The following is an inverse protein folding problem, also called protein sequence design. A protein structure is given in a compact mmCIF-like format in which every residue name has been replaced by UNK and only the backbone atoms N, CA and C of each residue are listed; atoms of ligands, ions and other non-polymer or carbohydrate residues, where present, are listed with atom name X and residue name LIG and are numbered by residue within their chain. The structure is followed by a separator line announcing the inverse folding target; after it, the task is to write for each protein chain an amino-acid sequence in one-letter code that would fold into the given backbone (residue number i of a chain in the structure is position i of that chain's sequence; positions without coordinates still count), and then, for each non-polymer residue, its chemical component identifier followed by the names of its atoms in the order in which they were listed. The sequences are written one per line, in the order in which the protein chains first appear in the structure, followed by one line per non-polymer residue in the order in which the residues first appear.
data_IF_475951918097
#
_entry.id   IF_475951918097
#
_cell.length_a   1.000
_cell.length_b   1.000
_cell.length_c   1.000
_cell.angle_alpha   90.00
_cell.angle_beta   90.00
_cell.angle_gamma   90.00
#
_symmetry.space_group_name_H-M   'P 1'
#
loop_
_entity.id
_entity.type
_entity.pdbx_description
1 polymer ?
#
# COMPACT_ATOMS: atom_id res chain seq x y z
N UNK A 1 -5.70 9.97 17.69
CA UNK A 1 -5.53 10.52 16.00
C UNK A 1 -5.17 9.27 15.19
N UNK A 2 -6.15 8.92 13.93
CA UNK A 2 -6.23 8.09 13.21
C UNK A 2 -4.87 7.62 12.09
N UNK A 3 -3.92 6.72 12.35
CA UNK A 3 -2.96 6.96 11.02
C UNK A 3 -3.44 5.54 9.95
N UNK A 4 -3.79 6.17 8.57
CA UNK A 4 -4.14 4.92 7.69
C UNK A 4 -2.87 4.78 7.09
N UNK A 5 -2.80 3.38 7.18
CA UNK A 5 -1.59 2.93 6.25
C UNK A 5 -1.95 2.65 5.02
N UNK A 6 -1.47 3.41 4.39
CA UNK A 6 -1.41 3.25 2.11
C UNK A 6 -0.15 2.22 1.82
N UNK A 7 0.04 3.06 0.77
CA UNK A 7 1.44 2.60 -0.13
C UNK A 7 1.78 3.45 -1.16
N UNK A 8 3.26 3.81 -1.25
CA UNK A 8 4.10 4.78 -2.18
C UNK A 8 3.52 4.67 -3.50
N UNK A 9 2.99 3.19 -3.67
CA UNK A 9 2.37 2.75 -5.00
C UNK A 9 0.78 2.78 -5.20
N UNK A 10 0.13 3.87 -4.69
CA UNK A 10 -1.71 3.72 -4.25
C UNK A 10 -1.99 4.33 -5.96
N UNK A 11 -0.84 5.24 -6.78
CA UNK A 11 -1.07 6.05 -7.61
C UNK A 11 -0.17 5.83 -8.78
N UNK A 12 0.60 4.30 -8.85
CA UNK A 12 1.74 4.33 -9.26
C UNK A 12 1.41 4.18 -10.98
N UNK A 13 0.15 4.05 -11.34
CA UNK A 13 -0.15 4.55 -12.65
C UNK A 13 0.12 6.15 -13.26
N UNK A 14 0.17 6.74 -12.83
CA UNK A 14 1.04 8.42 -12.71
C UNK A 14 2.38 8.53 -12.81
N UNK A 15 3.09 8.98 -13.78
CA UNK A 15 4.87 9.11 -13.91
C UNK A 15 5.10 9.73 -12.76
N UNK A 16 4.57 11.08 -12.23
CA UNK A 16 4.95 11.76 -10.74
C UNK A 16 3.68 11.59 -9.86
N UNK A 17 4.81 11.58 -8.41
CA UNK A 17 3.29 11.32 -7.54
C UNK A 17 3.61 12.32 -6.40
N UNK A 18 2.90 13.33 -5.93
CA UNK A 18 3.05 14.23 -4.76
C UNK A 18 2.23 13.74 -3.34
N UNK A 19 2.78 14.34 -2.52
CA UNK A 19 2.12 14.25 -1.46
C UNK A 19 0.52 15.00 -1.33
N UNK A 20 -0.39 14.02 -1.86
CA UNK A 20 -1.57 15.13 -2.12
C UNK A 20 -2.66 13.38 -2.39
N UNK A 21 -3.97 13.72 -2.23
CA UNK A 21 -4.78 12.48 -2.38
C UNK A 21 -5.36 12.63 -3.92
N UNK A 22 -5.08 11.63 -4.42
CA UNK A 22 -5.17 12.26 -5.71
C UNK A 22 -7.02 11.65 -6.09
N UNK A 23 -7.84 12.10 -7.35
CA UNK A 23 -9.14 11.98 -6.97
C UNK A 23 -9.58 10.74 -7.66
N UNK A 24 -10.19 9.63 -7.52
CA UNK A 24 -10.11 8.39 -8.13
C UNK A 24 -11.39 8.40 -8.90
N UNK A 25 -11.19 7.34 -10.17
CA UNK A 25 -12.74 7.40 -11.13
C UNK A 25 -13.81 7.02 -10.63
N UNK A 26 -13.67 5.86 -9.45
CA UNK A 26 -14.22 5.03 -9.00
C UNK A 26 -14.79 5.86 -7.61
N UNK A 27 -16.30 6.12 -7.46
CA UNK A 27 -16.32 6.70 -6.21
C UNK A 27 -16.48 4.93 -5.45
N UNK A 28 -15.56 5.38 -4.31
CA UNK A 28 -15.68 4.08 -3.40
C UNK A 28 -16.64 3.47 -2.11
N UNK A 29 -17.42 4.03 -2.20
CA UNK A 29 -19.27 4.02 -1.50
C UNK A 29 -19.78 2.63 -2.51
N UNK A 30 -20.27 3.77 -3.62
CA UNK A 30 -20.78 3.12 -4.66
C UNK A 30 -20.23 1.44 -5.12
N UNK A 31 -18.96 1.33 -5.33
CA UNK A 31 -18.33 0.17 -5.19
C UNK A 31 -18.58 -0.74 -4.32
N UNK A 32 -18.44 -0.17 -2.93
CA UNK A 32 -18.55 -1.32 -1.96
C UNK A 32 -19.76 -1.57 -1.65
N UNK A 33 -21.16 -0.76 -2.60
CA UNK A 33 -22.44 -1.33 -2.75
C UNK A 33 -22.51 -2.30 -3.44
N UNK A 34 -21.59 -2.14 -5.17
CA UNK A 34 -22.07 -3.03 -5.52
C UNK A 34 -21.43 -4.00 -5.34
N UNK A 35 -20.04 -4.28 -4.63
CA UNK A 35 -19.77 -5.77 -3.95
C UNK A 35 -20.49 -6.63 -3.12
N UNK A 36 -21.55 -5.71 -2.23
CA UNK A 36 -22.15 -6.21 -1.26
C UNK A 36 -23.54 -7.39 -2.09
N UNK A 37 -23.61 -6.57 -3.26
CA UNK A 37 -24.95 -7.58 -3.90
C UNK A 37 -23.99 -8.67 -4.95
N UNK A 38 -23.28 -8.20 -5.79
CA UNK A 38 -22.38 -9.23 -6.70
C UNK A 38 -21.96 -10.50 -6.12
N UNK A 39 -22.58 -11.61 -7.51
CA UNK A 39 -21.36 -12.74 -6.88
C UNK A 39 -19.86 -12.56 -7.21
N UNK A 40 -19.82 -13.89 -6.75
CA UNK A 40 -18.17 -13.76 -6.34
C UNK A 40 -17.93 -14.05 -8.35
N UNK A 41 -18.51 -14.95 -9.08
CA UNK A 41 -18.37 -15.04 -10.47
C UNK A 41 -18.69 -13.62 -11.33
N UNK A 42 -19.66 -12.73 -11.05
CA UNK A 42 -19.20 -11.57 -12.31
C UNK A 42 -18.49 -10.74 -11.32
N UNK A 43 -17.97 -10.47 -10.28
CA UNK A 43 -16.88 -9.98 -9.91
C UNK A 43 -15.57 -10.09 -10.66
N UNK A 44 -15.30 -11.11 -10.72
CA UNK A 44 -13.89 -11.69 -11.16
C UNK A 44 -13.98 -11.26 -12.65
N UNK A 45 -15.10 -10.75 -13.56
CA UNK A 45 -15.46 -10.60 -14.74
C UNK A 45 -15.28 -8.83 -15.06
N UNK A 46 -15.56 -8.48 -14.35
CA UNK A 46 -15.55 -7.24 -13.50
C UNK A 46 -14.40 -6.04 -12.92
N UNK A 47 -13.80 -7.22 -12.18
CA UNK A 47 -12.55 -6.44 -12.03
C UNK A 47 -11.38 -6.22 -13.10
N UNK A 48 -10.94 -7.15 -13.99
CA UNK A 48 -9.97 -6.12 -15.01
C UNK A 48 -10.46 -4.77 -15.31
N UNK A 49 -11.78 -4.50 -16.08
CA UNK A 49 -12.56 -3.00 -15.87
C UNK A 49 -11.90 -1.94 -14.74
N UNK A 50 -12.38 -2.37 -13.47
CA UNK A 50 -12.27 -1.62 -12.12
C UNK A 50 -10.64 -1.35 -12.14
N UNK A 51 -9.52 -2.35 -12.45
CA UNK A 51 -8.49 -2.14 -12.09
C UNK A 51 -7.76 -1.03 -13.35
N UNK A 52 -8.38 -1.16 -14.17
CA UNK A 52 -8.08 0.11 -15.41
C UNK A 52 -6.38 -0.27 -15.54
N UNK A 53 -5.45 0.85 -15.26
CA UNK A 53 -3.73 1.15 -15.78
C UNK A 53 -3.32 0.04 -14.05
N UNK A 54 -4.22 0.19 -12.62
CA UNK A 54 -3.14 -0.47 -11.62
C UNK A 54 -2.97 -1.96 -12.13
N UNK A 55 -1.68 -2.25 -11.33
CA UNK A 55 -1.04 -3.26 -11.62
C UNK A 55 -2.08 -4.48 -10.66
N UNK A 56 -2.55 -4.25 -9.76
CA UNK A 56 -3.46 -4.87 -9.19
C UNK A 56 -4.32 -4.35 -8.02
N UNK A 57 -5.44 -5.14 -7.46
CA UNK A 57 -6.22 -4.99 -6.39
C UNK A 57 -5.58 -4.00 -5.39
N UNK A 58 -4.84 -4.53 -4.68
CA UNK A 58 -4.18 -3.97 -3.62
C UNK A 58 -3.54 -2.41 -3.79
N UNK A 59 -3.47 -2.36 -4.92
CA UNK A 59 -2.99 -1.30 -5.28
C UNK A 59 -4.39 0.18 -5.11
N UNK A 60 -5.14 -0.40 -6.14
CA UNK A 60 -6.61 -0.11 -5.98
C UNK A 60 -7.38 0.28 -4.78
N UNK A 61 -7.51 -0.87 -4.18
CA UNK A 61 -8.22 -0.38 -2.76
C UNK A 61 -7.29 0.63 -1.71
N UNK A 62 -6.15 0.71 -1.85
CA UNK A 62 -5.29 1.82 -1.14
C UNK A 62 -5.80 3.58 -1.48
N UNK A 63 -5.42 3.37 -3.15
CA UNK A 63 -6.05 4.53 -3.73
C UNK A 63 -7.56 4.54 -3.52
N UNK A 64 -8.13 4.26 -3.19
CA UNK A 64 -9.66 4.39 -2.73
C UNK A 64 -10.46 4.51 -1.44
N UNK A 65 -9.52 4.10 -0.74
CA UNK A 65 -9.13 4.14 0.81
C UNK A 65 -8.68 5.37 1.14
N UNK A 66 -7.62 6.19 0.27
CA UNK A 66 -7.67 7.45 0.56
C UNK A 66 -8.64 8.47 0.15
N UNK A 67 -9.10 7.98 -0.79
CA UNK A 67 -10.55 9.55 -1.32
C UNK A 67 -11.38 8.60 0.02
N UNK A 68 -11.80 7.93 0.79
CA UNK A 68 -12.71 7.83 1.90
C UNK A 68 -12.07 8.61 3.07
N UNK A 69 -10.98 8.22 3.32
CA UNK A 69 -10.25 9.37 4.17
C UNK A 69 -10.89 10.47 4.11
N UNK A 70 -10.57 11.13 2.70
CA UNK A 70 -10.87 12.86 2.33
C UNK A 70 -12.18 13.16 2.91
N UNK A 71 -12.96 11.83 2.93
CA UNK A 71 -14.63 12.04 2.92
C UNK A 71 -14.91 12.51 4.48
N UNK A 72 -13.82 11.68 5.23
CA UNK A 72 -13.95 11.51 7.06
C UNK A 72 -13.16 13.18 7.62
N UNK A 73 -14.19 14.14 7.08
CA UNK A 73 -14.06 15.02 7.72
C UNK A 73 -14.39 15.59 9.09
N UNK A 74 -13.24 16.17 10.20
CA UNK A 74 -13.95 16.45 11.48
C UNK A 74 -13.06 15.18 12.61
N UNK A 75 -12.25 14.42 11.70
CA UNK A 75 -11.45 13.36 12.29
C UNK A 75 -9.71 13.62 11.99
N UNK A 76 -8.69 13.44 13.13
CA UNK A 76 -7.54 13.58 13.29
C UNK A 76 -6.92 12.57 12.73
N UNK A 77 -7.01 12.90 11.17
CA UNK A 77 -6.31 11.48 10.56
C UNK A 77 -5.10 12.45 9.53
N UNK A 78 -4.04 11.24 9.67
CA UNK A 78 -2.48 11.24 8.93
C UNK A 78 -2.83 9.98 7.67
N UNK A 79 -2.16 10.00 6.20
CA UNK A 79 -1.75 9.41 5.67
C UNK A 79 -0.28 8.61 5.46
N UNK A 80 -0.25 7.57 5.99
CA UNK A 80 1.43 7.41 5.35
C UNK A 80 1.33 5.94 4.51
N UNK A 81 2.66 6.41 3.57
CA UNK A 81 2.73 5.57 2.54
C UNK A 81 4.30 5.13 2.23
N UNK A 82 4.54 3.72 2.86
CA UNK A 82 5.39 3.38 2.80
C UNK A 82 5.66 2.84 1.13
N UNK A 83 6.94 2.75 1.28
CA UNK A 83 7.64 1.79 -0.20
C UNK A 83 7.54 0.07 0.66
N UNK A 84 8.53 -0.54 -0.51
CA UNK A 84 8.08 -2.07 -0.01
C UNK A 84 9.00 -2.49 1.34
N UNK A 85 8.08 -2.97 2.17
CA UNK A 85 8.34 -2.92 3.56
C UNK A 85 9.19 -4.27 3.28
N UNK A 86 10.74 -4.15 3.90
CA UNK A 86 11.19 -5.13 4.02
C UNK A 86 11.65 -6.07 5.93
N UNK A 87 12.78 -6.44 5.93
CA UNK A 87 13.41 -6.73 7.25
C UNK A 87 13.57 -5.59 8.07
N UNK A 88 13.64 -5.63 8.98
CA UNK A 88 13.80 -4.73 10.04
C UNK A 88 15.31 -4.42 10.39
N UNK A 89 15.93 -2.86 9.75
CA UNK A 89 17.33 -2.64 9.96
C UNK A 89 17.57 -2.96 11.58
N UNK A 90 16.93 -2.39 12.90
CA UNK A 90 17.28 -2.43 14.05
C UNK A 90 16.25 -2.66 15.09
N UNK A 91 15.36 -2.17 14.79
CA UNK A 91 14.43 -3.01 16.46
C UNK A 91 12.87 -3.63 15.55
N UNK A 92 12.52 -5.07 16.06
CA UNK A 92 12.72 -5.64 17.33
C UNK A 92 14.49 -5.78 17.52
N UNK A 93 14.73 -6.68 16.46
CA UNK A 93 16.33 -6.82 16.25
C UNK A 93 16.57 -6.92 14.21
N UNK A 94 17.93 -6.13 14.42
CA UNK A 94 18.26 -6.61 12.80
C UNK A 94 17.58 -7.99 12.30
N UNK A 95 17.18 -8.02 10.71
CA UNK A 95 16.81 -8.77 10.16
C UNK A 95 15.22 -9.40 10.49
N UNK A 96 14.53 -9.41 11.43
CA UNK A 96 12.89 -9.34 12.02
C UNK A 96 12.25 -9.42 10.87
N UNK A 97 11.25 -10.33 10.47
CA UNK A 97 10.49 -10.34 9.99
C UNK A 97 8.94 -10.93 10.80
N UNK A 98 7.73 -10.45 10.00
CA UNK A 98 6.56 -10.88 10.95
C UNK A 98 5.93 -12.43 10.17
N UNK A 99 6.58 -12.22 8.61
CA UNK A 99 5.92 -13.11 7.94
C UNK A 99 7.14 -13.58 6.66
N UNK A 100 6.89 -14.74 6.37
CA UNK A 100 7.80 -15.04 4.96
C UNK A 100 6.84 -15.30 4.18
N UNK A 101 6.12 -14.26 3.78
CA UNK A 101 5.22 -13.67 2.49
C UNK A 101 5.72 -12.83 1.73
N UNK A 102 4.97 -12.93 0.63
CA UNK A 102 5.63 -11.73 -0.45
C UNK A 102 6.78 -11.75 -0.74
N UNK A 103 7.29 -10.58 -0.61
CA UNK A 103 8.68 -9.82 -0.73
C UNK A 103 10.04 -10.32 0.13
N UNK A 104 9.60 -10.54 1.47
CA UNK A 104 10.71 -11.90 2.39
C UNK A 104 10.43 -12.83 2.03
N UNK A 105 9.40 -13.49 1.34
CA UNK A 105 9.94 -14.83 0.51
C UNK A 105 10.68 -14.97 -0.58
N UNK A 106 10.39 -13.91 -1.29
CA UNK A 106 11.92 -13.77 -2.34
C UNK A 106 12.81 -13.68 -2.41
N UNK A 107 13.67 -12.58 -1.12
CA UNK A 107 14.69 -12.59 -0.34
C UNK A 107 14.99 -13.63 0.15
N UNK A 108 14.51 -14.28 0.88
CA UNK A 108 14.67 -15.74 1.41
C UNK A 108 15.34 -16.51 0.95
N UNK A 109 14.55 -16.79 -1.17
CA UNK A 109 14.50 -17.54 -1.63
C UNK A 109 15.78 -17.42 -2.55
N UNK A 110 15.95 -16.16 -2.50
CA UNK A 110 17.44 -15.66 -3.65
C UNK A 110 19.06 -15.85 -2.30
N UNK A 111 18.41 -15.17 -0.89
CA UNK A 111 19.57 -15.20 -0.21
C UNK A 111 19.95 -17.51 -0.10
N UNK A 112 19.17 -18.06 0.16
CA UNK A 112 19.46 -19.53 0.40
C UNK A 112 19.97 -20.30 -0.98
N UNK A 113 19.57 -19.37 -1.94
CA UNK A 113 19.94 -20.31 -3.54
C UNK A 113 19.09 -20.72 -4.57
N UNK A 114 17.82 -20.81 -3.08
CA UNK A 114 16.64 -21.76 -4.50
C UNK A 114 15.91 -20.67 -5.73
N UNK A 115 15.96 -19.52 -5.86
CA UNK A 115 15.50 -18.46 -6.49
C UNK A 115 17.10 -17.72 -7.09
N UNK A 116 16.87 -18.30 -8.42
CA UNK A 116 18.55 -17.58 -8.92
C UNK A 116 18.00 -16.55 -10.36
N UNK A 117 16.78 -16.78 -10.41
CA UNK A 117 16.22 -15.86 -11.76
C UNK A 117 14.85 -14.48 -10.89
N UNK A 118 14.63 -13.54 -11.53
CA UNK A 118 13.71 -12.98 -11.32
C UNK A 118 13.80 -12.24 -12.50
N UNK A 119 12.11 -12.58 -13.09
CA UNK A 119 11.50 -11.83 -14.08
C UNK A 119 11.39 -9.81 -14.28
N UNK A 120 11.99 -9.41 -14.53
CA UNK A 120 11.91 -7.91 -14.44
C UNK A 120 12.89 -7.60 -15.52
N UNK A 121 12.22 -5.54 -15.68
CA UNK A 121 13.28 -5.15 -16.44
C UNK A 121 14.81 -4.59 -15.53
N UNK A 122 16.03 -5.15 -15.76
CA UNK A 122 16.81 -4.73 -14.72
C UNK A 122 16.98 -2.68 -15.15
N UNK A 123 16.36 -2.37 -15.00
CA UNK A 123 16.72 -1.01 -15.21
C UNK A 123 15.02 0.11 -14.04
N UNK A 124 14.21 -0.94 -13.62
CA UNK A 124 13.23 -0.36 -12.80
C UNK A 124 14.45 -0.62 -11.50
N UNK A 125 13.63 0.60 -10.79
CA UNK A 125 13.95 0.38 -9.22
C UNK A 125 12.58 0.47 -8.57
N UNK A 126 13.57 -0.58 -7.20
CA UNK A 126 12.62 -1.30 -6.40
C UNK A 126 12.69 -0.23 -4.86
N UNK A 127 12.13 0.32 -4.73
CA UNK A 127 12.32 0.82 -3.58
C UNK A 127 12.11 -0.10 -2.52
N UNK A 128 12.94 -0.04 -1.54
CA UNK A 128 12.56 -0.91 -0.48
C UNK A 128 12.76 0.13 1.50
N UNK A 129 12.21 -0.20 1.76
CA UNK A 129 12.31 0.27 3.38
C UNK A 129 12.24 -0.70 4.54
N UNK A 130 13.20 -0.42 5.55
CA UNK A 130 13.07 -1.65 6.61
C UNK A 130 12.06 -0.83 7.12
N UNK A 131 11.05 -2.54 7.63
CA UNK A 131 9.87 -2.10 8.51
C UNK A 131 9.73 -1.33 9.87
N UNK A 132 11.01 -0.74 10.53
CA UNK A 132 11.04 -0.35 11.99
C UNK A 132 11.24 1.43 11.66
N UNK A 133 11.42 1.57 10.39
CA UNK A 133 11.29 3.26 9.79
C UNK A 133 10.17 3.58 9.72
N UNK A 134 9.10 2.80 8.81
CA UNK A 134 7.75 3.47 8.72
C UNK A 134 7.04 3.52 10.12
N UNK A 135 7.41 2.16 10.73
CA UNK A 135 6.47 2.06 11.79
C UNK A 135 6.95 3.46 13.27
N UNK A 136 8.61 4.12 13.20
CA UNK A 136 8.54 4.93 13.80
C UNK A 136 8.06 6.41 13.47
N UNK A 137 7.69 6.07 11.80
CA UNK A 137 7.26 7.53 11.15
C UNK A 137 5.64 7.30 11.61
N UNK A 138 5.07 6.40 12.14
CA UNK A 138 3.70 6.07 11.83
C UNK A 138 3.43 6.72 13.04
N UNK A 139 4.57 6.38 14.59
CA UNK A 139 4.09 6.36 15.67
C UNK A 139 4.12 8.21 15.96
N UNK A 140 5.04 8.07 15.28
CA UNK A 140 5.11 10.06 15.28
C UNK A 140 4.18 10.81 14.86
N UNK A 141 3.85 10.10 13.46
CA UNK A 141 2.44 10.68 12.68
C UNK A 141 1.21 11.15 13.43
N UNK A 142 1.07 10.09 14.25
CA UNK A 142 -0.01 9.78 15.06
C UNK A 142 -0.16 10.96 16.10
N UNK A 143 1.02 11.04 17.21
CA UNK A 143 1.03 12.02 17.89
C UNK A 143 0.75 12.81 17.66
N UNK A 144 1.63 13.65 16.30
CA UNK A 144 2.11 15.18 15.80
C UNK A 144 0.31 15.51 15.04
N UNK A 145 -0.29 14.19 14.08
CA UNK A 145 -1.98 14.45 14.02
C UNK A 145 -2.88 14.78 15.51
N UNK A 146 -2.39 14.03 16.25
CA UNK A 146 -3.27 14.13 17.85
C UNK A 146 -2.51 15.54 18.30
N UNK A 147 -2.32 16.24 18.00
CA UNK A 147 -1.56 17.44 18.55
C UNK A 147 -1.82 19.25 17.77
N UNK A 148 -2.34 18.82 16.89
CA UNK A 148 -2.40 19.73 15.62
C UNK A 148 -3.48 19.39 14.74
N UNK A 149 -4.64 18.61 15.27
CA UNK A 149 -5.83 19.14 14.67
C UNK A 149 -6.26 19.24 15.69
#
# INVERSE_FOLDING_TARGET
AMVHVSTAFSNCDIPEIEEKIYPQEIDPDGLIDCLNWMSNDFLEKVTPALLGSKPNTYVLTKALAESLIQKAKGLPVAIVRPSIVTAAWMEPHPGWVDSNSGIHALVLGGARGVIRTFPGDPKNQADFIPVDIPINMMIVAAWHTARTF
#
